data_IF_147730212522
#
_entry.id   IF_147730212522
#
_cell.length_a   1.000
_cell.length_b   1.000
_cell.length_c   1.000
_cell.angle_alpha   90.00
_cell.angle_beta   90.00
_cell.angle_gamma   90.00
#
_symmetry.space_group_name_H-M   'P 1'
#
loop_
_entity.id
_entity.type
_entity.pdbx_description
1 polymer ?
#
# COMPACT_ATOMS: atom_id res chain seq x y z
N UNK A 1 -4.23 1.88 -10.92
CA UNK A 1 -3.50 0.86 -10.71
C UNK A 1 -3.48 -0.37 -9.61
N UNK A 2 -5.12 -0.39 -9.46
CA UNK A 2 -5.16 -1.92 -8.35
C UNK A 2 -5.47 -1.51 -6.99
N UNK A 3 -5.30 -0.22 -6.21
CA UNK A 3 -5.02 0.86 -4.90
C UNK A 3 -6.28 0.96 -4.58
N UNK A 4 -7.65 0.80 -5.61
CA UNK A 4 -8.88 1.37 -5.08
C UNK A 4 -9.14 2.65 -5.08
N UNK A 5 -8.21 2.90 -6.02
CA UNK A 5 -8.72 5.09 -6.06
C UNK A 5 -10.24 5.02 -6.20
N UNK A 6 -10.76 4.49 -7.06
CA UNK A 6 -11.53 4.41 -7.56
C UNK A 6 -13.15 4.37 -7.01
N UNK A 7 -12.74 3.05 -6.07
CA UNK A 7 -13.91 3.06 -4.98
C UNK A 7 -13.94 4.07 -4.03
N UNK A 8 -12.69 4.68 -3.47
CA UNK A 8 -12.63 5.17 -2.40
C UNK A 8 -13.51 6.68 -3.41
N UNK A 9 -13.10 7.01 -3.96
CA UNK A 9 -13.62 8.38 -4.72
C UNK A 9 -15.39 8.42 -4.74
N UNK A 10 -15.59 7.06 -5.27
CA UNK A 10 -17.06 6.79 -5.67
C UNK A 10 -17.87 6.83 -4.23
N UNK A 11 -16.93 6.23 -3.04
CA UNK A 11 -17.86 6.16 -1.43
C UNK A 11 -17.93 7.62 -1.25
N UNK A 12 -16.50 8.57 -1.34
CA UNK A 12 -16.68 9.50 -1.13
C UNK A 12 -17.68 10.97 -1.92
N UNK A 13 -18.18 10.68 -2.87
CA UNK A 13 -19.46 10.97 -3.56
C UNK A 13 -20.50 10.47 -3.27
N UNK A 14 -20.94 9.34 -3.20
CA UNK A 14 -21.84 9.04 -2.45
C UNK A 14 -22.33 9.64 -1.05
N UNK A 15 -21.32 9.40 -0.54
CA UNK A 15 -21.62 10.21 1.00
C UNK A 15 -21.51 11.42 1.56
N UNK A 16 -21.09 12.19 0.42
CA UNK A 16 -20.61 13.81 0.56
C UNK A 16 -22.65 14.16 -0.42
N UNK A 17 -22.96 13.59 -1.38
CA UNK A 17 -24.05 13.71 -2.04
C UNK A 17 -25.43 13.08 -1.11
N UNK A 18 -25.20 12.15 -0.36
CA UNK A 18 -26.35 11.79 0.22
C UNK A 18 -27.22 10.99 -0.15
N UNK A 19 -26.14 10.25 -1.05
CA UNK A 19 -27.27 8.96 -1.82
C UNK A 19 -26.61 7.97 -2.20
N UNK A 20 -27.17 6.23 -2.56
CA UNK A 20 -26.50 5.18 -2.53
C UNK A 20 -26.05 5.22 -3.03
N UNK A 21 -24.42 4.52 -2.69
CA UNK A 21 -23.00 3.97 -3.74
C UNK A 21 -22.88 3.79 -5.41
N UNK A 22 -24.47 2.61 -5.25
CA UNK A 22 -24.78 2.05 -6.90
C UNK A 22 -25.27 3.26 -7.95
N UNK A 23 -25.70 4.61 -7.45
CA UNK A 23 -25.59 5.58 -8.19
C UNK A 23 -24.72 6.56 -8.41
N UNK A 24 -23.44 5.96 -8.10
CA UNK A 24 -22.58 6.77 -8.53
C UNK A 24 -21.57 5.76 -9.20
N UNK A 25 -20.73 6.33 -10.67
CA UNK A 25 -20.38 5.84 -11.54
C UNK A 25 -19.08 6.56 -11.95
N UNK A 26 -17.79 5.86 -12.12
CA UNK A 26 -16.45 6.74 -12.24
C UNK A 26 -16.47 6.44 -13.41
N UNK A 27 -15.83 7.26 -14.35
CA UNK A 27 -15.48 6.60 -15.98
C UNK A 27 -13.97 6.52 -16.08
N UNK A 28 -13.30 6.52 -17.02
CA UNK A 28 -12.04 6.34 -16.96
C UNK A 28 -11.18 7.69 -17.14
N UNK A 29 -10.76 7.70 -16.78
CA UNK A 29 -9.50 9.17 -17.17
C UNK A 29 -9.16 9.47 -17.94
N UNK A 30 -9.17 10.62 -18.60
CA UNK A 30 -9.05 10.99 -19.77
C UNK A 30 -8.25 12.80 -19.82
N UNK A 31 -8.03 13.56 -20.72
CA UNK A 31 -7.49 14.49 -20.67
C UNK A 31 -8.29 15.39 -21.12
N UNK A 32 -9.61 14.66 -21.94
CA UNK A 32 -10.42 15.76 -22.17
C UNK A 32 -11.48 16.20 -20.84
N UNK A 33 -11.26 15.03 -19.98
CA UNK A 33 -12.25 15.48 -18.88
C UNK A 33 -11.33 16.25 -17.73
N UNK A 34 -9.99 15.72 -17.61
CA UNK A 34 -9.22 16.47 -16.63
C UNK A 34 -8.16 16.54 -17.35
N UNK A 35 -8.37 17.86 -17.76
CA UNK A 35 -6.84 18.54 -18.25
C UNK A 35 -6.03 19.30 -16.68
N UNK A 36 -4.85 18.66 -17.23
CA UNK A 36 -3.72 19.30 -16.52
C UNK A 36 -3.83 18.53 -15.27
N UNK A 37 -4.26 17.65 -15.09
CA UNK A 37 -4.05 15.93 -13.96
C UNK A 37 -2.65 16.03 -13.41
N UNK A 38 -2.07 15.78 -12.39
CA UNK A 38 -0.86 14.89 -11.84
C UNK A 38 -0.57 14.10 -12.18
N UNK A 39 0.48 13.51 -11.92
CA UNK A 39 0.71 12.08 -11.93
C UNK A 39 -0.18 11.26 -10.83
N UNK A 40 -0.55 9.85 -10.60
CA UNK A 40 -0.74 9.17 -9.18
C UNK A 40 0.95 8.82 -8.76
N UNK A 41 1.03 9.11 -7.93
CA UNK A 41 2.19 8.59 -7.05
C UNK A 41 2.09 9.12 -5.28
N UNK A 42 2.80 9.29 -4.67
CA UNK A 42 2.74 9.77 -3.66
C UNK A 42 2.93 9.08 -2.39
N UNK A 43 1.76 8.07 -2.84
CA UNK A 43 0.57 7.73 -1.53
C UNK A 43 -0.48 8.46 -1.21
N UNK A 44 -0.40 9.90 -1.89
CA UNK A 44 -1.50 11.31 -2.08
C UNK A 44 -2.80 11.13 -2.78
N UNK A 45 -2.56 10.09 -3.80
CA UNK A 45 -3.73 10.26 -5.29
C UNK A 45 -5.29 9.95 -4.38
N UNK A 46 -5.32 9.27 -3.58
CA UNK A 46 -7.00 8.87 -3.09
C UNK A 46 -7.38 10.12 -2.03
N UNK A 47 -6.44 10.69 -1.62
CA UNK A 47 -7.07 12.00 -0.81
C UNK A 47 -6.82 13.30 -1.72
N UNK A 48 -5.93 13.57 -2.64
CA UNK A 48 -6.34 14.58 -3.55
C UNK A 48 -6.95 14.48 -4.31
N UNK A 49 -7.92 13.66 -5.04
CA UNK A 49 -9.11 13.40 -5.80
C UNK A 49 -10.02 13.00 -4.54
N UNK A 50 -10.05 12.60 -3.46
CA UNK A 50 -11.46 12.36 -2.55
C UNK A 50 -11.57 14.16 -2.29
N UNK A 51 -10.79 15.06 -1.94
CA UNK A 51 -10.70 16.31 -2.08
C UNK A 51 -11.38 17.39 -2.76
N UNK A 52 -10.56 16.87 -4.27
CA UNK A 52 -11.72 17.62 -5.16
C UNK A 52 -12.85 17.09 -5.67
N UNK A 53 -12.87 15.99 -5.31
CA UNK A 53 -14.62 14.89 -5.12
C UNK A 53 -15.61 15.97 -4.62
N UNK A 54 -15.35 15.87 -3.07
CA UNK A 54 -15.93 16.76 -2.04
C UNK A 54 -16.31 18.25 -2.60
N UNK A 55 -15.09 18.96 -2.86
CA UNK A 55 -15.75 20.09 -3.28
C UNK A 55 -16.79 20.27 -4.44
N UNK A 56 -16.35 19.36 -5.17
CA UNK A 56 -17.40 19.47 -6.92
C UNK A 56 -18.64 19.12 -6.19
N UNK A 57 -19.18 17.98 -5.23
CA UNK A 57 -20.16 17.36 -4.89
C UNK A 57 -21.05 18.16 -3.64
N UNK A 58 -19.77 19.29 -2.88
CA UNK A 58 -20.41 20.62 -2.12
C UNK A 58 -21.32 21.25 -2.64
N UNK A 59 -20.43 21.73 -4.13
CA UNK A 59 -20.86 22.64 -4.86
C UNK A 59 -22.15 22.22 -5.38
N UNK A 60 -22.54 21.08 -5.69
CA UNK A 60 -23.80 20.31 -6.17
C UNK A 60 -24.80 20.44 -5.12
N UNK A 61 -24.50 20.27 -3.72
CA UNK A 61 -25.11 20.07 -2.67
C UNK A 61 -25.97 21.60 -2.24
N UNK A 62 -24.90 22.58 -2.76
CA UNK A 62 -25.39 23.80 -2.24
C UNK A 62 -26.91 24.57 -2.96
N UNK A 63 -26.65 23.82 -4.57
CA UNK A 63 -27.55 24.08 -5.60
C UNK A 63 -28.47 23.48 -5.75
N UNK A 64 -28.90 22.51 -4.90
CA UNK A 64 -29.67 21.38 -4.25
C UNK A 64 -30.53 21.92 -3.19
N UNK A 65 -29.59 22.74 -2.81
CA UNK A 65 -30.45 22.76 -1.02
C UNK A 65 -31.75 23.13 -1.33
N UNK A 66 -32.04 24.62 -1.90
CA UNK A 66 -33.47 25.21 -2.07
C UNK A 66 -34.73 24.06 -2.53
N UNK A 67 -33.73 23.48 -3.39
CA UNK A 67 -35.20 22.30 -3.91
C UNK A 67 -35.30 21.16 -2.99
N UNK A 68 -33.94 20.88 -2.06
CA UNK A 68 -34.12 19.51 -1.02
C UNK A 68 -35.14 19.97 -0.13
N UNK A 69 -35.26 21.77 0.74
CA UNK A 69 -35.77 22.42 1.21
C UNK A 69 -37.53 22.34 1.13
N UNK A 70 -38.00 22.38 -0.29
CA UNK A 70 -38.76 22.55 -0.42
C UNK A 70 -39.62 21.15 -0.83
N UNK A 71 -38.95 20.27 -1.51
CA UNK A 71 -39.21 18.92 -1.57
C UNK A 71 -39.71 18.12 -0.21
N UNK A 72 -38.56 18.71 1.10
CA UNK A 72 -38.72 17.87 2.53
C UNK A 72 -37.62 16.90 2.50
N UNK A 73 -37.48 16.14 4.00
CA UNK A 73 -35.75 15.15 3.58
C UNK A 73 -36.43 14.17 2.98
N UNK A 74 -37.45 13.53 2.73
CA UNK A 74 -37.69 12.09 2.38
C UNK A 74 -38.43 11.98 0.85
N UNK A 75 -37.79 13.48 0.11
CA UNK A 75 -37.76 13.68 -1.18
C UNK A 75 -36.81 12.22 -2.40
N UNK A 76 -37.44 11.59 -3.20
CA UNK A 76 -36.49 10.67 -4.21
C UNK A 76 -35.43 11.49 -4.29
N UNK A 77 -34.44 11.01 -4.86
CA UNK A 77 -32.99 11.65 -5.10
C UNK A 77 -33.65 12.57 -6.86
N UNK A 78 -34.45 11.06 -7.34
CA UNK A 78 -34.60 11.46 -8.90
C UNK A 78 -35.43 12.71 -9.14
N UNK A 79 -36.54 12.67 -7.70
CA UNK A 79 -37.33 14.08 -8.01
C UNK A 79 -36.74 15.44 -7.51
N UNK A 80 -35.58 15.09 -6.47
CA UNK A 80 -34.76 16.53 -6.74
C UNK A 80 -34.21 17.09 -7.76
N UNK A 81 -34.10 15.90 -8.49
CA UNK A 81 -33.05 16.42 -10.19
C UNK A 81 -33.83 16.67 -10.95
N UNK A 82 -35.07 16.05 -11.25
CA UNK A 82 -35.88 16.18 -11.80
C UNK A 82 -36.36 18.01 -11.62
N UNK A 83 -36.82 18.39 -10.66
CA UNK A 83 -37.14 19.61 -9.76
C UNK A 83 -36.13 20.75 -9.97
N UNK A 84 -34.77 20.25 -9.93
CA UNK A 84 -33.65 21.27 -10.45
C UNK A 84 -33.29 21.72 -11.50
N UNK A 85 -33.72 20.32 -12.52
CA UNK A 85 -33.66 20.33 -13.69
C UNK A 85 -34.58 21.59 -14.55
N UNK A 86 -35.90 21.68 -13.40
CA UNK A 86 -37.01 22.48 -14.38
C UNK A 86 -36.85 24.07 -13.59
N UNK A 87 -35.70 24.06 -12.66
CA UNK A 87 -35.49 25.37 -12.56
C UNK A 87 -34.29 25.86 -12.79
N UNK A 88 -33.57 25.31 -14.09
CA UNK A 88 -32.26 25.78 -14.87
C UNK A 88 -31.24 25.49 -13.80
N UNK A 89 -31.28 24.69 -12.70
CA UNK A 89 -30.04 24.81 -12.03
C UNK A 89 -29.04 23.72 -12.42
N UNK A 90 -27.95 24.00 -12.62
CA UNK A 90 -26.77 23.76 -13.29
C UNK A 90 -26.16 22.54 -12.28
N UNK A 91 -26.78 21.10 -12.84
CA UNK A 91 -25.62 19.71 -12.37
C UNK A 91 -24.67 19.81 -12.76
N UNK A 92 -23.65 20.23 -13.08
CA UNK A 92 -22.41 20.21 -13.27
C UNK A 92 -21.63 20.95 -12.23
N UNK A 93 -20.56 20.58 -11.53
CA UNK A 93 -19.89 20.91 -10.95
C UNK A 93 -18.39 20.38 -10.98
N UNK A 94 -17.22 21.18 -11.27
CA UNK A 94 -15.62 20.54 -11.55
C UNK A 94 -14.87 21.56 -10.56
N UNK A 95 -13.79 20.92 -9.64
CA UNK A 95 -13.12 21.03 -8.61
C UNK A 95 -12.15 20.60 -8.52
N UNK A 96 -11.41 21.13 -8.25
CA UNK A 96 -9.70 20.86 -7.96
C UNK A 96 -8.78 20.88 -6.98
N UNK A 97 -8.03 20.05 -6.44
CA UNK A 97 -7.03 20.23 -5.32
C UNK A 97 -6.19 21.42 -5.44
N UNK A 98 -6.19 22.26 -4.63
CA UNK A 98 -5.45 23.27 -4.47
C UNK A 98 -4.44 23.52 -3.65
N UNK A 99 -2.81 23.87 -3.84
CA UNK A 99 -2.15 23.94 -2.31
C UNK A 99 -2.48 24.56 -1.43
N UNK A 100 -2.25 23.62 0.04
CA UNK A 100 -2.91 24.43 1.15
C UNK A 100 -4.32 23.74 0.92
N UNK A 101 -4.71 22.91 0.47
CA UNK A 101 -5.69 22.31 0.98
C UNK A 101 -6.15 21.07 1.50
N UNK A 102 -4.20 20.62 2.22
CA UNK A 102 -3.72 19.28 2.69
C UNK A 102 -2.58 20.02 3.73
N UNK A 103 -2.47 19.62 4.73
CA UNK A 103 -1.18 19.36 5.48
C UNK A 103 -0.05 18.14 5.54
N UNK A 104 0.82 17.91 5.63
CA UNK A 104 1.51 17.30 5.67
C UNK A 104 1.80 16.07 6.93
N UNK A 105 1.63 15.03 6.88
CA UNK A 105 1.56 14.10 8.18
C UNK A 105 2.61 12.93 8.16
N UNK A 106 2.87 12.41 9.42
CA UNK A 106 3.58 11.38 9.82
C UNK A 106 2.54 10.10 9.48
N UNK A 107 3.03 8.94 8.71
CA UNK A 107 2.71 7.61 9.31
C UNK A 107 3.41 6.83 9.99
N UNK A 108 3.06 6.16 10.92
CA UNK A 108 3.93 5.70 11.58
C UNK A 108 3.34 3.85 11.77
N UNK A 109 4.23 2.94 11.64
CA UNK A 109 4.05 1.71 11.60
C UNK A 109 4.94 0.51 12.51
N UNK A 110 4.99 -0.30 12.70
CA UNK A 110 5.40 -1.45 13.34
C UNK A 110 5.27 -2.53 12.96
N UNK A 111 6.97 -3.62 12.38
CA UNK A 111 6.36 -4.73 12.09
C UNK A 111 7.58 -5.92 13.20
N UNK A 112 6.88 -6.57 13.65
CA UNK A 112 7.34 -7.79 13.81
C UNK A 112 7.57 -9.12 13.19
N UNK A 113 8.99 -9.69 12.89
CA UNK A 113 9.05 -10.75 11.80
C UNK A 113 9.71 -12.13 12.26
N UNK A 114 9.29 -12.96 11.88
CA UNK A 114 9.68 -14.53 12.77
C UNK A 114 10.15 -14.96 11.35
N UNK A 115 11.31 -16.13 11.42
CA UNK A 115 11.57 -16.93 9.90
C UNK A 115 12.43 -18.01 10.50
N UNK A 116 12.03 -19.19 10.15
CA UNK A 116 12.72 -20.14 9.70
C UNK A 116 14.06 -20.27 8.90
N UNK A 117 15.37 -21.03 9.03
CA UNK A 117 16.60 -21.03 8.23
C UNK A 117 16.84 -22.17 8.35
N UNK A 118 16.98 -22.83 6.56
CA UNK A 118 17.67 -23.49 6.54
C UNK A 118 19.19 -23.70 6.38
N UNK A 119 20.37 -23.83 6.89
CA UNK A 119 21.65 -23.61 6.67
C UNK A 119 22.22 -23.55 5.79
N UNK A 120 21.61 -25.26 5.50
CA UNK A 120 22.03 -26.17 4.88
C UNK A 120 22.46 -25.32 3.00
N UNK A 121 20.98 -25.04 3.04
CA UNK A 121 20.37 -24.68 1.46
C UNK A 121 20.27 -23.15 1.35
N UNK A 122 20.11 -22.48 2.76
CA UNK A 122 19.87 -20.95 2.58
C UNK A 122 18.23 -20.50 2.30
N UNK A 123 17.27 -22.07 2.22
CA UNK A 123 16.32 -21.67 2.15
C UNK A 123 15.88 -20.88 3.56
N UNK A 124 14.68 -20.22 3.39
CA UNK A 124 13.76 -19.80 4.48
C UNK A 124 12.24 -20.03 4.56
N UNK A 125 11.99 -20.23 5.57
CA UNK A 125 10.48 -19.57 5.88
C UNK A 125 9.95 -18.80 6.97
N UNK A 126 9.19 -17.92 6.38
CA UNK A 126 8.55 -16.68 6.82
C UNK A 126 7.73 -16.97 7.79
N UNK A 127 7.91 -17.46 9.01
CA UNK A 127 6.37 -18.07 10.16
C UNK A 127 5.85 -17.37 10.12
N UNK A 128 5.61 -15.97 10.45
CA UNK A 128 4.70 -15.06 11.08
C UNK A 128 5.47 -13.94 10.90
N UNK A 129 4.52 -12.98 10.60
CA UNK A 129 4.31 -11.45 10.45
C UNK A 129 3.50 -10.97 11.54
N UNK A 130 3.99 -9.74 12.40
CA UNK A 130 2.21 -8.74 12.74
C UNK A 130 3.17 -7.89 12.69
N UNK A 131 1.80 -7.33 11.95
CA UNK A 131 2.30 -5.20 11.31
C UNK A 131 1.02 -4.45 12.28
N UNK A 132 1.19 -3.64 12.51
CA UNK A 132 0.53 -2.48 13.14
C UNK A 132 1.03 -1.06 12.58
N UNK A 133 -0.23 -1.04 11.81
CA UNK A 133 0.30 0.32 11.08
C UNK A 133 -0.82 1.61 11.16
N UNK A 134 -0.50 2.87 10.97
CA UNK A 134 -1.19 4.25 11.51
C UNK A 134 -2.24 4.63 10.27
N UNK A 135 -3.09 3.90 10.09
CA UNK A 135 -3.72 4.33 9.13
C UNK A 135 -5.05 5.99 9.22
N UNK A 136 -5.19 6.36 10.54
CA UNK A 136 -5.84 7.26 10.75
C UNK A 136 -7.26 6.35 10.93
N UNK A 137 -8.34 7.26 10.48
CA UNK A 137 -9.64 6.80 10.32
C UNK A 137 -9.89 6.23 8.98
N UNK A 138 -9.23 4.77 8.64
CA UNK A 138 -9.27 4.64 7.24
C UNK A 138 -10.73 4.73 6.82
N UNK A 139 -10.74 5.30 5.45
CA UNK A 139 -11.86 5.17 4.27
C UNK A 139 -12.31 4.40 3.80
N UNK A 140 -11.22 2.56 3.68
CA UNK A 140 -11.91 1.96 3.41
C UNK A 140 -10.83 0.40 3.84
N UNK A 141 -11.15 0.05 5.05
CA UNK A 141 -10.32 -0.28 5.70
C UNK A 141 -9.64 -2.01 5.56
N UNK A 142 -10.84 -2.55 3.76
CA UNK A 142 -10.48 -4.15 3.06
C UNK A 142 -9.20 -3.33 2.16
N UNK A 143 -9.46 -2.31 1.72
CA UNK A 143 -8.52 -1.75 0.56
C UNK A 143 -7.76 -1.16 1.31
N UNK A 144 -7.24 -0.68 2.61
CA UNK A 144 -6.23 -0.25 3.25
C UNK A 144 -5.12 -1.26 3.91
N UNK A 145 -5.73 -2.07 4.03
CA UNK A 145 -5.19 -3.61 4.37
C UNK A 145 -4.63 -4.17 3.57
N UNK A 146 -5.47 -4.68 2.20
CA UNK A 146 -4.88 -4.86 1.09
C UNK A 146 -3.67 -4.52 0.32
N UNK A 147 -3.13 -3.26 0.95
CA UNK A 147 -2.57 -1.86 0.33
C UNK A 147 -1.04 -2.63 1.09
N UNK A 148 -1.27 -2.69 2.85
CA UNK A 148 -0.33 -3.22 3.46
C UNK A 148 -0.09 -4.48 3.45
N UNK A 149 -0.74 -5.53 2.72
CA UNK A 149 -0.14 -6.81 2.67
C UNK A 149 0.91 -6.83 1.45
N UNK A 150 0.28 -6.04 0.26
CA UNK A 150 0.87 -5.95 -0.90
C UNK A 150 2.34 -5.18 -0.79
N UNK A 151 2.67 -3.90 -0.49
CA UNK A 151 2.91 -3.13 -0.07
C UNK A 151 4.54 -3.93 0.50
N UNK A 152 4.20 -4.77 1.58
CA UNK A 152 5.35 -5.50 2.92
C UNK A 152 5.74 -6.66 1.59
N UNK A 153 4.77 -7.22 1.24
CA UNK A 153 5.34 -8.09 0.15
C UNK A 153 5.97 -7.97 -1.06
N UNK A 154 6.01 -6.91 -1.93
CA UNK A 154 6.67 -6.36 -2.34
C UNK A 154 8.27 -5.94 -1.60
N UNK A 155 8.37 -5.61 -0.36
CA UNK A 155 9.09 -5.40 0.18
C UNK A 155 10.49 -6.94 0.89
N UNK A 156 9.12 -8.15 0.42
CA UNK A 156 9.87 -9.09 0.65
C UNK A 156 10.82 -9.74 -0.35
N UNK A 157 10.40 -9.35 -1.51
CA UNK A 157 10.66 -9.30 -3.17
C UNK A 157 11.82 -8.47 -2.60
N UNK A 158 12.01 -7.42 -2.47
CA UNK A 158 13.22 -6.39 -2.85
C UNK A 158 14.26 -6.75 -1.41
N UNK A 159 13.81 -7.57 -0.61
CA UNK A 159 15.07 -7.69 0.43
C UNK A 159 15.25 -9.35 0.21
N UNK A 160 14.81 -10.30 -0.21
CA UNK A 160 14.89 -11.87 0.03
C UNK A 160 15.29 -12.60 -1.96
N UNK A 161 14.63 -11.76 -2.97
CA UNK A 161 14.30 -12.63 -3.65
C UNK A 161 14.32 -11.86 -5.18
N UNK A 162 14.58 -10.62 -5.35
CA UNK A 162 14.22 -9.93 -6.53
C UNK A 162 15.82 -9.52 -6.74
N UNK A 163 16.77 -10.09 -7.35
CA UNK A 163 18.43 -10.16 -7.51
C UNK A 163 18.35 -9.76 -8.97
N UNK A 164 18.72 -8.54 -9.12
CA UNK A 164 19.04 -7.92 -10.76
C UNK A 164 20.66 -7.88 -11.30
N UNK A 165 20.91 -9.42 -11.69
CA UNK A 165 21.91 -9.51 -12.44
C UNK A 165 22.42 -8.72 -13.91
N UNK A 166 23.93 -8.36 -14.15
CA UNK A 166 24.02 -7.72 -15.20
C UNK A 166 25.20 -8.32 -15.56
N UNK A 167 25.61 -8.40 -16.77
CA UNK A 167 26.85 -8.77 -17.41
C UNK A 167 27.73 -7.14 -17.47
N UNK A 168 29.20 -8.38 -16.68
CA UNK A 168 30.27 -7.18 -16.01
C UNK A 168 30.95 -6.92 -17.08
N UNK A 169 30.82 -7.11 -18.63
CA UNK A 169 31.54 -6.83 -19.82
C UNK A 169 30.78 -5.61 -20.92
N UNK A 170 29.48 -5.67 -20.71
CA UNK A 170 28.54 -4.92 -22.02
C UNK A 170 27.34 -4.63 -21.35
N UNK A 171 27.19 -4.79 -19.75
CA UNK A 171 26.14 -3.49 -18.52
C UNK A 171 24.46 -4.22 -19.31
N UNK A 172 24.57 -5.40 -19.81
CA UNK A 172 23.21 -5.81 -20.27
C UNK A 172 22.80 -6.48 -19.05
N UNK A 173 21.28 -6.18 -18.88
CA UNK A 173 20.54 -6.81 -17.56
C UNK A 173 20.36 -8.89 -18.18
N UNK A 174 20.62 -9.59 -17.24
CA UNK A 174 20.65 -10.41 -17.55
C UNK A 174 19.26 -11.26 -16.72
N UNK A 175 18.74 -10.54 -15.91
CA UNK A 175 17.77 -10.96 -14.82
C UNK A 175 15.79 -10.38 -15.52
N UNK A 176 15.91 -10.62 -17.20
CA UNK A 176 14.86 -9.56 -17.58
C UNK A 176 13.77 -10.31 -17.51
N UNK A 177 13.54 -11.42 -17.34
CA UNK A 177 12.12 -12.24 -17.47
C UNK A 177 11.53 -12.62 -16.73
N UNK A 178 10.28 -13.29 -15.79
CA UNK A 178 10.08 -14.03 -15.16
C UNK A 178 10.63 -15.36 -14.85
N UNK A 179 11.37 -16.21 -15.64
CA UNK A 179 12.09 -17.35 -15.36
C UNK A 179 13.27 -17.11 -14.33
N UNK A 180 14.04 -15.88 -14.78
CA UNK A 180 14.94 -15.21 -13.76
C UNK A 180 15.37 -14.28 -13.12
N UNK A 181 13.86 -13.46 -13.27
CA UNK A 181 13.23 -12.50 -11.88
C UNK A 181 12.45 -13.09 -11.08
N UNK A 182 12.75 -13.23 -10.05
CA UNK A 182 11.58 -14.08 -9.19
C UNK A 182 11.09 -13.16 -8.00
N UNK A 183 10.39 -12.43 -8.35
CA UNK A 183 9.08 -11.51 -7.33
C UNK A 183 8.38 -12.62 -6.88
N UNK A 184 7.91 -12.51 -5.64
CA UNK A 184 7.57 -13.20 -4.62
C UNK A 184 5.67 -14.12 -4.68
N UNK A 185 6.16 -15.73 -4.84
CA UNK A 185 4.83 -15.88 -5.08
C UNK A 185 4.35 -16.61 -3.86
N UNK A 186 3.14 -17.31 -3.94
CA UNK A 186 2.03 -17.42 -3.10
C UNK A 186 2.85 -18.40 -1.78
N UNK A 187 4.15 -18.78 -2.25
CA UNK A 187 4.83 -19.86 -0.93
C UNK A 187 6.11 -18.77 -0.64
N UNK A 188 6.05 -17.77 -0.70
CA UNK A 188 7.03 -16.86 -0.01
C UNK A 188 6.43 -16.09 0.92
N UNK A 189 5.46 -15.81 0.73
CA UNK A 189 4.40 -14.95 2.11
C UNK A 189 4.22 -15.39 3.60
N UNK A 190 4.24 -14.58 4.93
CA UNK A 190 4.40 -15.11 5.38
C UNK A 190 2.84 -16.47 5.92
N UNK A 191 3.45 -17.61 6.45
CA UNK A 191 2.54 -18.58 6.94
C UNK A 191 1.50 -17.97 8.12
N UNK A 192 1.46 -16.82 9.15
CA UNK A 192 0.93 -16.14 9.88
C UNK A 192 0.76 -14.88 9.64
N UNK A 193 0.19 -14.32 8.59
CA UNK A 193 0.71 -12.74 8.46
C UNK A 193 -0.95 -11.93 9.11
N UNK A 194 0.20 -11.09 9.99
CA UNK A 194 -1.29 -10.39 10.86
C UNK A 194 -1.67 -9.26 10.53
N UNK A 195 -1.98 -8.01 10.10
CA UNK A 195 -2.54 -6.70 9.73
C UNK A 195 -3.63 -6.27 10.84
N UNK A 196 -2.94 -5.17 11.46
CA UNK A 196 -3.75 -4.81 12.24
C UNK A 196 -3.80 -2.41 12.00
N UNK A 197 -4.79 -1.88 11.92
CA UNK A 197 -4.77 -0.61 11.76
C UNK A 197 -4.88 0.24 12.93
N UNK A 198 -4.10 0.88 13.50
CA UNK A 198 -4.49 1.49 14.57
C UNK A 198 -5.59 2.28 14.98
N UNK A 199 -6.48 1.47 15.69
CA UNK A 199 -7.64 2.12 16.63
C UNK A 199 -7.47 3.70 16.96
N UNK A 200 -8.77 4.53 16.46
CA UNK A 200 -9.07 5.36 17.50
C UNK A 200 -7.82 6.98 17.33
N UNK A 201 -7.66 6.85 16.16
CA UNK A 201 -6.16 7.75 16.12
C UNK A 201 -6.38 8.67 15.03
N UNK A 202 -7.22 9.33 14.99
CA UNK A 202 -8.00 10.15 13.84
C UNK A 202 -6.99 11.22 13.50
N UNK A 203 -6.39 11.35 12.09
CA UNK A 203 -5.66 12.28 11.71
C UNK A 203 -6.17 13.80 11.64
N UNK A 204 -6.08 15.05 12.45
CA UNK A 204 -6.90 15.82 12.25
C UNK A 204 -6.71 16.54 10.88
N UNK A 205 -5.39 16.59 10.00
CA UNK A 205 -5.10 17.32 8.69
C UNK A 205 -5.41 16.46 7.64
N UNK A 206 -5.60 15.30 7.71
CA UNK A 206 -5.90 14.25 6.78
C UNK A 206 -6.98 14.36 6.03
N UNK A 207 -7.32 13.85 5.34
CA UNK A 207 -8.66 13.90 4.01
C UNK A 207 -9.42 12.92 4.94
N UNK A 208 -10.99 13.77 5.26
CA UNK A 208 -11.50 12.65 6.50
C UNK A 208 -11.01 11.86 7.41
N UNK A 209 -10.00 12.42 8.12
CA UNK A 209 -9.04 11.80 9.12
C UNK A 209 -8.47 10.96 8.76
N UNK A 210 -8.35 10.18 7.69
CA UNK A 210 -7.35 9.04 6.85
C UNK A 210 -5.80 9.41 6.93
N UNK A 211 -5.05 8.71 6.71
CA UNK A 211 -3.88 8.58 6.43
C UNK A 211 -3.48 7.76 5.00
N UNK A 212 -2.23 7.52 4.67
CA UNK A 212 -2.14 6.71 3.34
C UNK A 212 -1.23 5.46 3.84
N UNK A 213 -2.01 4.34 3.09
CA UNK A 213 -1.43 2.94 3.28
C UNK A 213 -0.29 2.76 2.39
N UNK A 214 -0.40 3.08 0.79
CA UNK A 214 0.16 2.48 -0.36
C UNK A 214 2.00 2.35 -0.17
N UNK A 215 2.57 3.06 0.90
CA UNK A 215 4.37 3.17 0.54
C UNK A 215 4.60 2.93 1.74
N UNK A 216 4.11 2.99 2.79
CA UNK A 216 4.55 2.76 4.56
C UNK A 216 5.10 1.34 4.80
N UNK A 217 4.27 0.49 4.44
CA UNK A 217 4.56 -1.01 4.88
C UNK A 217 5.43 -1.71 3.87
N UNK A 218 5.99 -0.87 2.96
CA UNK A 218 7.36 -1.70 2.73
C UNK A 218 8.35 -1.66 3.12
N UNK A 219 8.73 -0.46 3.98
CA UNK A 219 9.68 0.14 4.70
C UNK A 219 9.72 -1.21 5.76
N UNK A 220 8.71 -1.74 6.37
CA UNK A 220 8.55 -2.45 7.51
C UNK A 220 9.30 -3.66 7.42
N UNK A 221 9.18 -4.31 6.05
CA UNK A 221 9.78 -5.56 5.35
C UNK A 221 11.41 -5.77 5.75
N UNK A 222 12.38 -4.51 6.15
CA UNK A 222 13.53 -4.48 6.39
C UNK A 222 13.14 -5.66 7.89
N UNK A 223 12.59 -5.61 8.56
CA UNK A 223 12.25 -6.24 9.50
C UNK A 223 13.03 -8.07 9.37
N UNK A 224 12.41 -8.34 8.24
CA UNK A 224 12.79 -9.75 7.71
C UNK A 224 14.51 -9.91 8.13
N UNK A 225 15.09 -9.25 7.17
CA UNK A 225 16.43 -9.43 7.30
C UNK A 225 17.17 -9.08 8.56
N UNK A 226 16.56 -8.38 9.72
CA UNK A 226 17.67 -8.59 10.86
C UNK A 226 17.00 -9.87 11.28
N UNK A 227 15.62 -10.40 11.58
CA UNK A 227 15.25 -12.19 11.70
C UNK A 227 16.63 -12.92 11.42
N UNK A 228 16.33 -13.04 9.65
CA UNK A 228 17.71 -13.35 8.87
C UNK A 228 18.81 -13.70 9.61
N UNK A 229 19.71 -11.93 10.12
CA UNK A 229 20.14 -11.86 10.95
C UNK A 229 20.74 -12.76 12.23
N UNK A 230 19.63 -12.45 12.71
CA UNK A 230 19.45 -13.43 13.97
C UNK A 230 19.80 -14.90 14.32
N UNK A 231 19.21 -15.57 12.95
CA UNK A 231 19.29 -16.68 12.63
C UNK A 231 20.41 -17.44 11.99
N UNK A 232 21.23 -16.69 11.21
CA UNK A 232 22.50 -16.83 10.88
C UNK A 232 23.61 -16.41 12.06
N UNK A 233 23.20 -15.67 12.96
CA UNK A 233 24.18 -15.63 14.20
C UNK A 233 24.01 -16.50 15.04
N UNK A 234 22.88 -17.17 15.39
CA UNK A 234 22.46 -18.32 16.28
C UNK A 234 23.19 -19.83 15.43
N UNK A 235 23.06 -20.05 14.12
CA UNK A 235 24.21 -21.09 13.73
C UNK A 235 25.65 -20.90 13.73
N UNK A 236 25.82 -19.32 13.97
CA UNK A 236 27.63 -19.39 13.96
C UNK A 236 27.83 -19.49 15.21
N UNK A 237 26.62 -19.18 16.37
CA UNK A 237 27.35 -19.77 18.04
C UNK A 237 27.42 -21.07 17.77
N UNK A 238 26.38 -21.60 17.47
CA UNK A 238 26.56 -23.11 17.34
C UNK A 238 27.76 -23.97 17.12
N UNK A 239 28.19 -23.39 15.42
CA UNK A 239 29.68 -24.05 15.16
C UNK A 239 30.97 -23.55 15.61
N UNK A 240 30.79 -22.70 16.77
CA UNK A 240 31.88 -22.39 17.48
C UNK A 240 32.77 -20.50 16.99
N UNK A 241 31.77 -20.37 16.21
CA UNK A 241 32.17 -19.02 15.66
C UNK A 241 32.55 -17.95 16.09
N UNK A 242 33.52 -16.74 16.07
CA UNK A 242 33.23 -15.52 16.90
C UNK A 242 32.19 -14.62 16.27
N UNK A 243 31.82 -13.71 16.92
CA UNK A 243 30.28 -13.09 16.95
C UNK A 243 30.96 -11.94 15.81
N UNK A 244 30.55 -11.74 14.76
CA UNK A 244 31.07 -10.58 13.60
C UNK A 244 29.25 -10.11 13.19
N UNK A 245 29.49 -8.73 12.71
CA UNK A 245 29.08 -8.44 11.87
C UNK A 245 28.69 -9.02 10.64
N UNK A 246 27.65 -9.73 10.74
CA UNK A 246 27.20 -10.26 8.84
C UNK A 246 26.52 -9.27 8.37
N UNK A 247 27.64 -9.10 7.31
CA UNK A 247 26.41 -7.76 6.64
C UNK A 247 25.17 -8.78 6.01
N UNK A 248 24.25 -7.91 5.38
CA UNK A 248 23.15 -8.88 4.70
C UNK A 248 22.97 -7.65 3.77
N UNK A 249 22.99 -8.19 2.40
CA UNK A 249 22.12 -6.72 1.38
C UNK A 249 20.43 -7.03 1.00
N UNK A 250 19.96 -5.91 0.05
CA UNK A 250 19.22 -5.78 -0.51
C UNK A 250 19.53 -6.85 -2.14
N UNK A 251 19.27 -7.98 -2.69
CA UNK A 251 18.49 -9.10 -1.51
C UNK A 251 19.71 -9.94 -1.25
N UNK A 252 19.23 -10.52 0.13
CA UNK A 252 19.67 -11.54 0.45
C UNK A 252 19.40 -13.13 0.26
N UNK A 253 19.87 -13.28 -0.45
CA UNK A 253 19.19 -14.85 -1.53
C UNK A 253 19.64 -15.90 -1.07
N UNK A 254 19.22 -16.84 -1.17
CA UNK A 254 19.74 -18.38 -0.46
C UNK A 254 21.26 -18.89 -0.40
N UNK A 255 21.99 -18.05 -1.60
CA UNK A 255 23.08 -18.17 -1.51
C UNK A 255 24.10 -17.32 -0.76
N UNK A 256 23.70 -15.59 -0.56
CA UNK A 256 23.96 -15.11 0.37
C UNK A 256 24.43 -15.73 1.64
N UNK A 257 23.10 -16.20 1.72
CA UNK A 257 22.74 -16.75 3.49
C UNK A 257 23.93 -17.97 3.50
N UNK A 258 24.05 -19.06 2.57
CA UNK A 258 24.90 -20.40 2.63
C UNK A 258 26.19 -20.01 3.26
N UNK A 259 26.85 -18.82 2.17
CA UNK A 259 27.88 -18.48 2.35
C UNK A 259 28.09 -17.17 3.80
N UNK A 260 27.01 -17.04 4.28
CA UNK A 260 27.27 -16.26 5.18
C UNK A 260 27.02 -17.13 6.89
N UNK A 261 26.59 -18.24 6.80
CA UNK A 261 26.08 -19.34 7.63
C UNK A 261 27.42 -19.85 8.61
N UNK A 262 28.45 -19.32 7.76
CA UNK A 262 30.31 -19.68 7.89
C UNK A 262 30.29 -21.55 8.70
N UNK A 263 29.68 -22.47 7.41
CA UNK A 263 30.15 -23.37 7.05
C UNK A 263 30.83 -23.26 5.85
N UNK A 264 31.63 -24.65 6.22
CA UNK A 264 32.96 -25.08 5.11
C UNK A 264 32.50 -26.06 4.48
N UNK A 265 32.52 -26.18 3.12
CA UNK A 265 31.90 -27.29 2.07
C UNK A 265 32.56 -28.63 2.82
N UNK A 266 34.38 -28.50 3.26
CA UNK A 266 34.97 -29.90 3.78
C UNK A 266 34.28 -30.27 5.15
N UNK A 267 33.29 -29.70 5.71
CA UNK A 267 32.52 -30.07 6.83
C UNK A 267 31.57 -31.26 6.37
N UNK A 268 30.83 -31.03 5.08
CA UNK A 268 30.05 -31.71 4.65
C UNK A 268 30.75 -33.23 3.95
N UNK A 269 31.75 -33.68 3.81
CA UNK A 269 32.25 -34.23 2.92
C UNK A 269 32.35 -35.78 3.79
N UNK A 270 31.39 -36.77 3.17
CA UNK A 270 31.89 -38.22 3.95
C UNK A 270 33.47 -38.66 4.04
N UNK A 271 33.74 -39.07 5.13
CA UNK A 271 34.58 -39.51 5.32
C UNK A 271 34.79 -40.53 4.88
#
# INVERSE_FOLDING_TARGET
IGQGLNTKVAQVAAFVLGIPLERVRIETSNTITGANSFLTANSMASELVGISVRKACTTLNERLEPVKQRLGANAKWEEVIESAFMQSISLIATDAFKTGDQQNYSIFGLSLSELELDILTGNHLIRRVDILEDAGESLSPSIDVGQVEGAFVMGLGYYLTELLLYDRQTGRILTNRSWNYHPPGAKDIPIDFRIELLQKNPNPVGFLRSKATGEPAFCLAVGVLFAMQHAIQSAREDAGLPREWVRLGAPTTPETVVLSAGSEVHQFALK
#
